data_IF_674676282256
#
_entry.id   IF_674676282256
#
_cell.length_a   1.000
_cell.length_b   1.000
_cell.length_c   1.000
_cell.angle_alpha   90.00
_cell.angle_beta   90.00
_cell.angle_gamma   90.00
#
_symmetry.space_group_name_H-M   'P 1'
#
loop_
_entity.id
_entity.type
_entity.pdbx_description
1 polymer ?
#
# COMPACT_ATOMS: atom_id res chain seq x y z
N UNK A 1 -29.38 -0.82 1.50
CA UNK A 1 -28.03 -1.45 1.30
C UNK A 1 -27.03 -0.38 0.79
N UNK A 2 -26.48 0.16 2.35
CA UNK A 2 -25.42 1.45 1.53
C UNK A 2 -24.39 0.79 1.05
N UNK A 3 -24.07 0.90 0.27
CA UNK A 3 -22.46 1.15 -0.64
C UNK A 3 -21.13 1.28 0.35
N UNK A 4 -20.85 0.94 1.13
CA UNK A 4 -19.58 0.97 1.74
C UNK A 4 -18.59 1.53 0.94
N UNK A 5 -18.50 2.85 1.44
CA UNK A 5 -17.79 3.84 0.84
C UNK A 5 -16.26 3.64 1.42
N UNK A 6 -15.43 3.29 0.04
CA UNK A 6 -13.97 2.34 0.05
C UNK A 6 -12.87 3.72 0.11
N UNK A 7 -12.71 3.85 1.02
CA UNK A 7 -11.72 4.73 1.14
C UNK A 7 -10.25 4.74 0.49
N UNK A 8 -9.93 4.86 -0.48
CA UNK A 8 -8.67 4.92 -0.85
C UNK A 8 -7.55 6.02 -0.53
N UNK A 9 -6.17 5.23 0.01
CA UNK A 9 -5.05 5.95 0.18
C UNK A 9 -4.16 5.54 -0.99
N UNK A 10 -3.07 6.14 -1.38
CA UNK A 10 -2.09 5.99 -2.42
C UNK A 10 -0.79 6.99 -2.21
N UNK A 11 0.03 6.14 -2.10
CA UNK A 11 1.85 6.50 -1.89
C UNK A 11 2.26 6.45 -2.54
N UNK A 12 2.75 7.84 -3.18
CA UNK A 12 4.27 7.60 -4.57
C UNK A 12 5.09 7.32 -3.60
N UNK A 13 5.85 6.55 -4.01
CA UNK A 13 7.42 6.59 -3.37
C UNK A 13 8.65 6.06 -4.39
N UNK A 14 9.48 5.91 -3.57
CA UNK A 14 10.69 5.04 -4.56
C UNK A 14 11.08 3.94 -3.61
N UNK A 15 11.67 2.70 -4.07
CA UNK A 15 12.17 2.13 -3.52
C UNK A 15 13.75 2.00 -2.75
N UNK A 16 14.30 3.23 -3.00
CA UNK A 16 15.29 3.41 -2.41
C UNK A 16 15.15 3.41 -1.11
N UNK A 17 13.73 4.00 -0.58
CA UNK A 17 13.69 4.19 0.58
C UNK A 17 13.37 3.13 1.53
N UNK A 18 13.45 1.82 1.14
CA UNK A 18 13.21 0.68 1.71
C UNK A 18 14.61 0.28 2.54
N UNK A 19 15.23 1.00 1.99
CA UNK A 19 17.03 0.19 3.13
C UNK A 19 17.35 1.79 3.38
N UNK A 20 16.51 3.21 3.45
CA UNK A 20 16.93 3.99 4.05
C UNK A 20 16.46 4.68 5.16
N UNK A 21 17.04 5.44 6.08
CA UNK A 21 16.08 5.37 7.45
C UNK A 21 14.65 6.38 7.51
N UNK A 22 14.70 6.88 6.08
CA UNK A 22 13.38 7.41 5.95
C UNK A 22 12.19 6.57 5.70
N UNK A 23 12.76 5.01 5.76
CA UNK A 23 11.29 4.21 5.59
C UNK A 23 10.03 4.23 6.85
N UNK A 24 10.46 5.03 7.71
CA UNK A 24 9.58 5.37 8.56
C UNK A 24 8.59 5.80 8.16
N UNK A 25 8.42 6.51 6.91
CA UNK A 25 7.42 7.33 6.51
C UNK A 25 6.62 6.63 5.80
N UNK A 26 7.01 5.39 5.24
CA UNK A 26 6.18 4.96 4.49
C UNK A 26 5.43 3.88 5.61
N UNK A 27 5.77 2.95 6.14
CA UNK A 27 5.72 2.80 7.48
C UNK A 27 4.40 3.15 8.13
N UNK A 28 4.51 4.29 8.32
CA UNK A 28 3.81 5.38 9.22
C UNK A 28 2.33 5.64 8.50
N UNK A 29 2.49 5.27 7.39
CA UNK A 29 1.96 6.22 5.85
C UNK A 29 0.46 4.92 5.95
N UNK A 30 1.39 3.79 5.95
CA UNK A 30 0.89 2.46 5.88
C UNK A 30 -0.50 2.32 7.88
N UNK A 31 0.71 2.44 8.65
CA UNK A 31 -0.13 2.37 9.69
C UNK A 31 -0.97 3.13 10.20
N UNK A 32 -1.29 4.49 9.54
CA UNK A 32 -2.07 5.67 9.92
C UNK A 32 -3.78 5.36 8.91
N UNK A 33 -3.10 4.99 7.70
CA UNK A 33 -4.21 4.63 6.48
C UNK A 33 -5.03 3.23 7.04
N UNK A 34 -4.28 2.40 7.57
CA UNK A 34 -4.74 1.03 7.96
C UNK A 34 -5.34 0.88 8.94
N UNK A 35 -4.86 1.02 10.39
CA UNK A 35 -4.75 0.66 11.74
C UNK A 35 -5.97 1.74 12.57
N UNK A 36 -6.63 1.19 13.76
CA UNK A 36 -7.09 1.53 14.84
C UNK A 36 -6.47 1.15 15.71
N UNK A 37 -6.65 2.01 17.68
CA UNK A 37 -5.98 1.15 18.51
C UNK A 37 -6.42 -0.05 18.91
N UNK A 38 -7.73 -1.03 18.28
CA UNK A 38 -8.23 -2.29 18.56
C UNK A 38 -8.33 -2.74 17.41
N UNK A 39 -8.64 -2.02 16.44
CA UNK A 39 -9.14 -2.71 14.38
C UNK A 39 -8.25 -2.39 13.74
N UNK A 40 -9.05 -2.96 12.62
CA UNK A 40 -8.87 -2.52 11.45
C UNK A 40 -9.65 -1.66 10.26
N UNK A 41 -9.36 -0.40 9.68
CA UNK A 41 -10.24 -0.04 9.45
C UNK A 41 -10.66 -1.00 7.82
N UNK A 42 -11.72 -1.92 7.68
CA UNK A 42 -12.13 -2.61 6.73
C UNK A 42 -12.49 -1.92 5.31
N UNK A 43 -13.17 -0.46 5.53
CA UNK A 43 -13.47 0.47 4.15
C UNK A 43 -12.35 0.99 3.25
N UNK A 44 -10.90 0.09 4.02
CA UNK A 44 -9.85 1.06 3.63
C UNK A 44 -8.90 0.20 2.54
N UNK A 45 -8.50 0.81 1.37
CA UNK A 45 -7.96 0.17 0.43
C UNK A 45 -6.47 1.12 0.50
N UNK A 46 -4.91 0.48 0.94
CA UNK A 46 -3.66 1.30 0.77
C UNK A 46 -3.28 1.05 -0.56
N UNK A 47 -2.76 1.72 -0.96
CA UNK A 47 -1.81 1.42 -2.48
C UNK A 47 -0.41 2.62 -2.15
N UNK A 48 0.68 1.23 -1.58
CA UNK A 48 1.83 1.63 -1.73
C UNK A 48 2.93 1.46 -3.22
N UNK A 49 2.78 2.69 -4.05
CA UNK A 49 3.41 2.34 -5.19
C UNK A 49 4.99 3.13 -5.72
N UNK A 50 6.05 1.57 -5.78
CA UNK A 50 7.46 1.96 -6.02
C UNK A 50 7.76 2.40 -7.27
N UNK A 51 8.49 3.59 -7.54
CA UNK A 51 9.15 3.52 -8.88
C UNK A 51 7.61 3.62 -9.47
N UNK A 52 6.81 4.15 -9.59
CA UNK A 52 5.73 3.86 -10.81
C UNK A 52 5.43 2.45 -11.39
N UNK A 53 5.76 1.57 -10.92
CA UNK A 53 6.32 0.01 -11.44
C UNK A 53 5.51 -0.98 -10.67
N UNK A 54 5.47 -1.16 -9.31
CA UNK A 54 5.64 -2.02 -8.47
C UNK A 54 4.11 -1.50 -7.56
N UNK A 55 3.06 -2.20 -7.19
CA UNK A 55 2.35 -1.34 -6.12
C UNK A 55 2.13 -3.08 -4.99
N UNK A 56 2.19 -2.35 -4.13
CA UNK A 56 1.78 -2.94 -2.84
C UNK A 56 0.68 -2.83 -2.21
N UNK A 57 -0.16 -3.74 -1.94
CA UNK A 57 -1.92 -3.18 -2.03
C UNK A 57 -2.27 -3.70 -0.52
N UNK A 58 -2.33 -2.70 0.40
CA UNK A 58 -3.08 -3.21 1.70
C UNK A 58 -4.56 -3.14 1.42
N UNK A 59 -5.69 -4.44 1.57
CA UNK A 59 -7.29 -4.30 1.86
C UNK A 59 -7.67 -5.26 2.97
N UNK A 60 -8.36 -3.36 3.91
CA UNK A 60 -8.80 -3.52 5.04
C UNK A 60 -9.64 -4.24 5.26
N UNK A 61 -10.39 -4.98 4.34
CA UNK A 61 -11.51 -6.48 4.73
C UNK A 61 -11.22 -7.42 4.79
N UNK A 62 -10.02 -7.74 3.81
CA UNK A 62 -9.27 -9.32 4.33
C UNK A 62 -7.66 -8.95 4.84
N UNK A 63 -7.01 -8.25 5.00
CA UNK A 63 -6.08 -7.79 5.87
C UNK A 63 -6.12 -9.05 7.20
N UNK A 64 -4.70 -9.26 7.28
CA UNK A 64 -4.92 -10.50 8.40
C UNK A 64 -3.39 -10.27 8.94
N UNK A 65 -2.77 -10.73 9.93
CA UNK A 65 -1.68 -10.73 10.50
C UNK A 65 -0.31 -9.43 9.92
N UNK A 66 -0.76 -8.29 9.87
CA UNK A 66 0.07 -7.03 9.55
C UNK A 66 -0.05 -6.38 11.22
N UNK A 67 1.76 -6.57 11.33
CA UNK A 67 1.48 -5.57 12.73
C UNK A 67 2.01 -4.03 12.12
N UNK A 68 1.88 -3.11 13.73
CA UNK A 68 1.66 -1.69 13.33
C UNK A 68 3.57 -1.51 13.61
N UNK A 69 4.45 -1.96 14.19
CA UNK A 69 5.59 -2.15 14.24
C UNK A 69 6.43 -1.78 12.35
N UNK A 70 6.98 -1.33 12.96
CA UNK A 70 8.04 -0.31 11.29
C UNK A 70 8.48 -1.91 10.99
N UNK A 71 9.28 -2.72 11.55
CA UNK A 71 9.78 -3.72 11.18
C UNK A 71 9.20 -4.80 10.81
N UNK A 72 7.97 -5.55 11.43
CA UNK A 72 6.90 -5.91 10.97
C UNK A 72 6.43 -5.79 9.12
N UNK A 73 6.15 -4.44 8.94
CA UNK A 73 5.71 -3.90 7.63
C UNK A 73 7.17 -3.48 6.74
N UNK A 74 8.11 -3.25 7.08
CA UNK A 74 9.28 -3.50 6.35
C UNK A 74 9.80 -4.69 5.78
N UNK A 75 9.48 -5.81 6.55
CA UNK A 75 9.85 -7.37 6.06
C UNK A 75 8.58 -7.36 5.18
N UNK A 76 7.47 -7.16 4.87
CA UNK A 76 5.88 -7.23 4.41
C UNK A 76 6.58 -6.44 2.85
N UNK A 77 6.98 -5.16 2.50
CA UNK A 77 7.27 -4.63 1.84
C UNK A 77 8.45 -5.16 0.95
N UNK A 78 9.55 -5.60 1.66
CA UNK A 78 11.16 -6.35 1.15
C UNK A 78 10.14 -7.67 0.67
N UNK A 79 9.44 -8.18 1.11
CA UNK A 79 9.10 -9.61 0.66
C UNK A 79 8.25 -9.02 -0.61
N UNK A 80 7.57 -8.13 -0.56
CA UNK A 80 6.54 -7.80 -2.35
C UNK A 80 7.52 -7.45 -3.05
N UNK A 81 8.40 -6.71 -3.07
CA UNK A 81 9.62 -6.09 -3.77
C UNK A 81 10.07 -7.59 -4.49
N UNK A 82 10.79 -8.18 -3.45
CA UNK A 82 11.18 -9.89 -4.15
C UNK A 82 10.52 -10.49 -4.81
N UNK A 83 9.47 -10.76 -4.20
CA UNK A 83 8.53 -12.14 -5.17
C UNK A 83 8.27 -11.29 -6.49
N UNK A 84 8.24 -9.68 -6.31
CA UNK A 84 7.34 -9.56 -7.81
C UNK A 84 8.87 -9.14 -9.08
N UNK A 85 10.10 -9.53 -8.38
CA UNK A 85 11.15 -9.38 -9.50
C UNK A 85 10.79 -10.46 -10.94
N UNK A 86 10.06 -11.68 -9.64
CA UNK A 86 9.99 -13.10 -10.70
C UNK A 86 8.48 -12.73 -11.46
N UNK A 87 7.65 -12.42 -10.48
CA UNK A 87 6.02 -12.43 -11.16
C UNK A 87 5.21 -10.99 -11.51
N UNK A 88 4.38 -11.28 -12.31
CA UNK A 88 3.47 -10.33 -12.52
C UNK A 88 2.56 -9.59 -10.97
N UNK A 89 2.20 -10.64 -10.29
CA UNK A 89 1.84 -10.34 -8.82
C UNK A 89 1.71 -11.99 -8.31
N UNK A 90 2.01 -11.48 -6.95
CA UNK A 90 1.83 -12.52 -5.89
C UNK A 90 1.38 -11.69 -4.38
N UNK A 91 0.73 -12.85 -3.94
CA UNK A 91 -0.14 -12.51 -2.29
C UNK A 91 1.33 -12.79 -1.44
N UNK A 92 1.38 -11.59 -0.24
CA UNK A 92 2.54 -12.01 0.72
C UNK A 92 1.68 -12.31 2.01
N UNK A 93 0.02 -11.54 1.82
CA UNK A 93 -0.52 -11.83 3.23
C UNK A 93 -1.77 -12.30 2.98
N UNK A 94 -3.27 -12.64 3.48
CA UNK A 94 -4.26 -11.92 3.67
C UNK A 94 -4.51 -10.67 3.30
N UNK A 95 -4.78 -10.13 2.46
CA UNK A 95 -5.30 -8.82 1.96
C UNK A 95 -4.24 -8.04 1.63
N UNK A 96 -2.55 -8.48 2.07
CA UNK A 96 -1.60 -7.73 1.11
C UNK A 96 -1.10 -8.28 -0.36
N UNK A 97 -1.00 -7.59 -1.02
CA UNK A 97 -0.53 -8.18 -2.71
C UNK A 97 0.38 -7.11 -3.16
N UNK A 98 1.24 -7.86 -3.52
CA UNK A 98 2.61 -7.20 -4.72
C UNK A 98 2.12 -7.34 -5.93
N UNK A 99 2.11 -5.92 -7.16
CA UNK A 99 1.59 -6.29 -8.63
C UNK A 99 2.64 -5.59 -9.31
N UNK A 100 2.85 -5.86 -9.98
CA UNK A 100 3.41 -4.86 -11.28
C UNK A 100 2.20 -4.42 -11.87
N UNK A 101 2.49 -2.93 -12.12
CA UNK A 101 1.41 -1.48 -12.61
C UNK A 101 2.01 -1.38 -13.51
N UNK A 102 1.21 -0.30 -14.60
CA UNK A 102 1.32 1.14 -15.52
C UNK A 102 0.68 1.81 -14.60
N UNK A 103 1.17 3.05 -13.92
CA UNK A 103 0.88 4.15 -13.39
C UNK A 103 -0.37 5.45 -13.66
N UNK A 104 -0.32 4.93 -15.26
CA UNK A 104 -1.47 5.58 -15.95
C UNK A 104 -2.64 5.08 -16.21
N UNK A 105 -2.53 3.47 -16.65
CA UNK A 105 -3.86 2.54 -16.24
C UNK A 105 -4.38 2.73 -15.04
N UNK A 106 -3.56 2.10 -13.75
CA UNK A 106 -3.51 2.57 -11.79
C UNK A 106 -4.57 3.43 -12.10
N UNK A 107 -4.27 4.58 -12.57
CA UNK A 107 -4.94 6.09 -11.90
C UNK A 107 -5.96 6.52 -13.04
N UNK A 108 -6.10 5.54 -13.95
CA UNK A 108 -6.89 5.54 -14.67
C UNK A 108 -8.24 4.72 -14.46
N UNK A 109 -8.29 4.19 -13.87
CA UNK A 109 -9.35 2.78 -13.51
C UNK A 109 -9.64 3.32 -11.95
N UNK A 110 -8.98 4.41 -11.21
CA UNK A 110 -9.79 4.33 -9.88
C UNK A 110 -11.03 5.35 -10.59
N UNK A 111 -11.92 5.17 -9.50
CA UNK A 111 -13.29 6.07 -9.04
C UNK A 111 -13.15 7.14 -8.90
N UNK A 112 -13.81 8.58 -9.38
CA UNK A 112 -14.16 9.70 -9.15
C UNK A 112 -14.47 9.91 -7.74
N UNK A 113 -14.78 10.85 -7.07
CA UNK A 113 -13.35 11.56 -7.06
C UNK A 113 -12.02 10.98 -6.71
N UNK A 114 -11.32 12.19 -7.90
CA UNK A 114 -9.56 11.71 -6.91
C UNK A 114 -8.74 12.61 -6.86
N UNK A 115 -8.22 12.89 -6.21
CA UNK A 115 -7.66 14.14 -5.32
C UNK A 115 -6.09 13.73 -5.30
N UNK A 116 -5.04 14.39 -5.82
CA UNK A 116 -3.63 14.12 -5.66
C UNK A 116 -2.91 15.52 -4.79
N UNK A 117 -2.30 14.59 -4.33
CA UNK A 117 -0.93 15.99 -3.44
C UNK A 117 0.27 15.44 -3.47
N UNK A 118 0.64 16.82 -4.37
CA UNK A 118 1.95 16.55 -4.18
C UNK A 118 2.94 17.62 -3.14
N UNK A 119 3.64 17.21 -2.56
CA UNK A 119 4.65 18.38 -2.05
C UNK A 119 6.16 18.18 -2.69
N UNK A 120 6.08 18.77 -3.15
CA UNK A 120 7.52 19.45 -3.65
C UNK A 120 8.44 20.18 -2.88
N UNK A 121 9.11 20.15 -2.41
CA UNK A 121 10.53 20.47 -2.06
C UNK A 121 11.30 21.32 -2.90
#
# INVERSE_FOLDING_TARGET
>A
MDEEILRRFILLTSSKFINSDEIGIITRFIVGAMMLSHSLRKDVCTYIIFDNKICIVFEGKSMKNVRPDEKSILGILKSGLLRINSKKESRILPGVIARKIIIEDFLNDLPSPKFFYSFTH
#
